data_IF_113304997837
#
_entry.id   IF_113304997837
#
_cell.length_a   1.000
_cell.length_b   1.000
_cell.length_c   1.000
_cell.angle_alpha   90.00
_cell.angle_beta   90.00
_cell.angle_gamma   90.00
#
_symmetry.space_group_name_H-M   'P 1'
#
loop_
_entity.id
_entity.type
_entity.pdbx_description
1 polymer ?
#
# COMPACT_ATOMS: atom_id res chain seq x y z
N UNK A 1 16.99 21.36 -7.74
CA UNK A 1 16.96 20.13 -7.00
C UNK A 1 18.27 21.09 -5.53
N UNK A 2 17.77 20.99 -4.43
CA UNK A 2 18.36 21.57 -3.28
C UNK A 2 19.64 20.63 -3.06
N UNK A 3 20.29 20.75 -3.52
CA UNK A 3 22.18 19.91 -3.03
C UNK A 3 22.49 20.62 -1.77
N UNK A 4 22.28 20.34 -0.45
CA UNK A 4 22.94 20.76 0.50
C UNK A 4 24.49 21.03 0.33
N UNK A 5 24.85 22.25 0.25
CA UNK A 5 26.40 22.64 0.29
C UNK A 5 26.98 22.18 1.19
N UNK A 6 26.37 22.00 2.43
CA UNK A 6 27.57 21.27 3.61
C UNK A 6 28.00 19.84 2.96
N UNK A 7 26.81 19.06 2.49
CA UNK A 7 27.44 17.38 2.42
C UNK A 7 27.10 16.80 1.06
N UNK A 8 27.36 17.76 -0.08
CA UNK A 8 26.81 17.54 -1.57
C UNK A 8 25.76 16.84 -1.77
N UNK A 9 24.85 16.34 -0.92
CA UNK A 9 23.85 15.57 -0.99
C UNK A 9 22.66 16.20 -1.95
N UNK A 10 22.12 15.46 -2.53
CA UNK A 10 20.73 15.70 -2.62
C UNK A 10 19.75 15.83 -1.78
N UNK A 11 19.04 17.14 -1.75
CA UNK A 11 18.15 17.13 -0.26
C UNK A 11 16.56 16.20 -0.78
N UNK A 12 16.09 15.99 -0.12
CA UNK A 12 14.74 15.34 -0.26
C UNK A 12 13.41 16.48 -0.28
N UNK A 13 12.96 16.26 -1.42
CA UNK A 13 11.53 17.57 -1.68
C UNK A 13 10.49 16.54 -1.57
N UNK A 14 9.59 17.06 -1.03
CA UNK A 14 8.24 16.14 -0.42
C UNK A 14 7.19 17.39 -1.24
N UNK A 15 6.32 16.87 -2.01
CA UNK A 15 5.28 17.60 -2.49
C UNK A 15 4.02 17.34 -1.93
N UNK A 16 3.68 18.07 -0.95
CA UNK A 16 2.53 18.38 -0.09
C UNK A 16 0.93 18.46 -0.73
N UNK A 17 1.32 18.58 -2.24
CA UNK A 17 -0.24 18.70 -3.43
C UNK A 17 -0.09 17.25 -3.45
N UNK A 18 0.30 16.17 -3.51
CA UNK A 18 0.10 14.80 -4.11
C UNK A 18 0.49 13.90 -3.11
N UNK A 19 -0.80 13.14 -2.01
CA UNK A 19 -0.55 12.32 -1.26
C UNK A 19 -2.04 11.50 -0.93
N UNK A 20 -1.87 10.66 -0.40
CA UNK A 20 -2.87 9.95 -0.51
C UNK A 20 -3.07 9.27 1.16
N UNK A 21 -4.62 10.07 1.69
CA UNK A 21 -4.63 9.65 2.76
C UNK A 21 -6.06 8.90 3.27
N UNK A 22 -5.54 7.52 4.29
CA UNK A 22 -6.66 6.54 4.13
C UNK A 22 -6.40 6.52 6.01
N UNK A 23 -8.05 6.18 6.13
CA UNK A 23 -8.62 5.66 7.48
C UNK A 23 -7.87 4.43 7.96
N UNK A 24 -7.61 4.10 9.15
CA UNK A 24 -7.35 2.73 9.83
C UNK A 24 -8.32 2.31 10.67
N UNK A 25 -8.95 3.31 11.09
CA UNK A 25 -10.62 2.98 11.89
C UNK A 25 -10.14 2.35 13.15
N UNK A 26 -8.51 2.57 13.90
CA UNK A 26 -8.57 2.57 14.93
C UNK A 26 -7.12 1.74 14.80
N UNK A 27 -7.26 0.75 14.03
CA UNK A 27 -5.71 -0.69 14.34
C UNK A 27 -4.80 0.33 14.02
N UNK A 28 -3.81 -0.30 15.01
CA UNK A 28 -2.03 0.29 14.84
C UNK A 28 -1.19 -0.12 13.59
N UNK A 29 -0.85 0.17 12.67
CA UNK A 29 0.67 0.22 12.07
C UNK A 29 1.46 -0.61 12.42
N UNK A 30 1.77 -1.77 12.45
CA UNK A 30 3.10 -2.44 12.81
C UNK A 30 4.08 -2.62 12.25
N UNK A 31 3.97 -2.80 10.80
CA UNK A 31 5.04 -2.47 9.77
C UNK A 31 4.59 -2.47 8.84
N UNK A 32 5.62 -1.94 7.64
CA UNK A 32 5.40 -1.28 6.18
C UNK A 32 6.36 -2.07 5.32
N UNK A 33 6.34 -2.91 4.42
CA UNK A 33 6.99 -3.14 3.16
C UNK A 33 6.33 -3.11 1.91
N UNK A 34 7.92 -2.51 1.00
CA UNK A 34 7.56 -2.63 -0.31
C UNK A 34 7.99 -3.43 -1.27
N UNK A 35 7.86 -3.84 -2.58
CA UNK A 35 8.47 -5.00 -3.00
C UNK A 35 9.23 -3.90 -4.30
N UNK A 36 9.70 -4.56 -5.05
CA UNK A 36 10.47 -3.93 -6.42
C UNK A 36 9.82 -3.45 -6.75
N UNK A 37 8.56 -3.47 -7.40
CA UNK A 37 7.50 -3.29 -8.59
C UNK A 37 6.67 -2.23 -8.11
N UNK A 38 7.26 -1.72 -6.74
CA UNK A 38 6.37 -0.62 -5.84
C UNK A 38 5.38 -0.83 -5.15
N UNK A 39 4.51 -2.14 -5.43
CA UNK A 39 3.42 -2.67 -3.80
C UNK A 39 4.01 -1.94 -2.81
N UNK A 40 2.69 -1.98 -2.11
CA UNK A 40 3.57 -1.23 -0.54
C UNK A 40 2.59 -2.67 0.40
N UNK A 41 2.46 -3.34 1.17
CA UNK A 41 2.29 -3.58 2.26
C UNK A 41 2.19 -3.26 3.65
N UNK A 42 1.09 -3.35 4.29
CA UNK A 42 1.65 -2.83 5.89
C UNK A 42 0.90 -4.19 6.43
N UNK A 43 1.19 -4.30 7.98
CA UNK A 43 0.45 -5.17 9.03
C UNK A 43 -0.39 -4.44 10.16
N UNK A 44 -1.76 -4.76 10.57
CA UNK A 44 -2.77 -4.30 11.35
C UNK A 44 -3.69 -4.92 12.00
N UNK A 45 -3.94 -5.30 13.19
CA UNK A 45 -4.66 -5.91 13.74
C UNK A 45 -4.34 -7.76 12.90
N UNK A 46 -3.39 -7.95 13.18
CA UNK A 46 -2.98 -9.38 12.54
C UNK A 46 -2.91 -9.58 11.61
N UNK A 47 -3.13 -8.47 10.59
CA UNK A 47 -3.72 -8.95 9.48
C UNK A 47 -2.69 -8.58 8.29
N UNK A 48 -2.95 -8.80 6.76
CA UNK A 48 -1.53 -8.41 6.48
C UNK A 48 -3.04 -7.51 5.20
N UNK A 49 -2.46 -6.05 4.70
CA UNK A 49 -3.35 -5.35 3.95
C UNK A 49 -1.99 -5.08 2.75
N UNK A 50 -2.60 -4.54 1.69
CA UNK A 50 -1.99 -3.76 0.46
C UNK A 50 -2.79 -2.34 0.49
N UNK A 51 -2.01 -1.38 0.10
CA UNK A 51 -2.22 -0.43 -0.79
C UNK A 51 -2.04 -0.37 -2.32
N UNK A 52 -3.44 -0.40 -2.87
CA UNK A 52 -3.53 -0.19 -4.08
C UNK A 52 -4.22 0.81 -4.30
N UNK A 53 -2.60 1.89 -5.18
CA UNK A 53 -3.22 2.95 -5.98
C UNK A 53 -3.01 3.10 -7.45
N UNK A 54 -4.17 3.18 -7.81
CA UNK A 54 -4.40 3.65 -8.93
C UNK A 54 -4.46 5.08 -9.40
N UNK A 55 -3.86 5.23 -10.90
CA UNK A 55 -4.14 6.34 -12.00
C UNK A 55 -5.33 5.90 -12.83
N UNK A 56 -6.38 6.54 -12.30
CA UNK A 56 -7.71 6.19 -13.28
C UNK A 56 -7.94 7.03 -14.38
N UNK A 57 -7.38 6.91 -15.54
CA UNK A 57 -7.93 8.39 -16.59
C UNK A 57 -9.29 7.87 -16.98
N UNK A 58 -10.12 7.87 -16.58
CA UNK A 58 -11.68 7.83 -16.86
C UNK A 58 -12.20 8.65 -17.43
N UNK A 59 -13.30 9.14 -18.33
CA UNK A 59 -14.18 9.89 -18.56
C UNK A 59 -15.14 10.67 -17.70
N UNK A 60 -15.25 9.96 -17.02
CA UNK A 60 -16.07 10.43 -15.45
C UNK A 60 -15.53 11.08 -14.06
N UNK A 61 -14.18 12.14 -14.53
CA UNK A 61 -13.60 12.72 -13.57
C UNK A 61 -12.40 11.37 -13.22
N UNK A 62 -11.07 11.80 -14.39
CA UNK A 62 -9.80 11.28 -13.86
C UNK A 62 -9.33 11.51 -12.77
N UNK A 63 -8.71 11.18 -11.99
CA UNK A 63 -8.58 11.22 -10.59
C UNK A 63 -7.01 10.13 -9.83
N UNK A 64 -6.24 10.28 -9.13
CA UNK A 64 -5.43 9.64 -8.17
C UNK A 64 -6.06 8.35 -7.40
N UNK A 65 -6.49 7.52 -6.99
CA UNK A 65 -7.22 7.07 -5.68
C UNK A 65 -6.26 6.05 -5.19
N UNK A 66 -6.23 5.63 -3.78
CA UNK A 66 -5.43 5.04 -3.04
C UNK A 66 -6.86 4.06 -2.11
N UNK A 67 -6.69 2.85 -2.26
CA UNK A 67 -7.29 1.61 -1.33
C UNK A 67 -6.71 1.12 -0.67
N UNK A 68 -6.94 0.58 0.61
CA UNK A 68 -6.76 -0.68 1.05
C UNK A 68 -7.52 -1.62 0.84
N UNK A 69 -6.66 -2.85 0.65
CA UNK A 69 -6.97 -4.30 0.37
C UNK A 69 -6.63 -4.98 1.18
N UNK A 70 -7.51 -5.84 2.34
CA UNK A 70 -6.69 -7.15 2.92
C UNK A 70 -6.52 -8.46 2.42
N UNK A 71 -5.54 -8.59 2.22
CA UNK A 71 -5.01 -9.88 1.79
C UNK A 71 -5.05 -11.30 2.58
N UNK A 72 -4.69 -10.74 3.74
CA UNK A 72 -5.35 -12.50 5.14
C UNK A 72 -6.60 -13.19 4.56
N UNK A 73 -7.58 -12.21 4.04
CA UNK A 73 -8.78 -13.08 3.25
C UNK A 73 -8.76 -14.42 2.31
N UNK A 74 -7.73 -13.73 1.34
CA UNK A 74 -7.51 -14.18 -0.07
C UNK A 74 -6.64 -14.81 0.27
N UNK A 75 -5.68 -14.97 1.12
CA UNK A 75 -4.58 -15.93 1.82
C UNK A 75 -5.34 -17.13 1.95
N UNK A 76 -6.29 -17.32 3.15
CA UNK A 76 -6.96 -18.07 3.65
C UNK A 76 -8.01 -18.65 2.70
N UNK A 77 -9.02 -18.56 1.68
CA UNK A 77 -9.23 -18.81 0.85
C UNK A 77 -8.17 -19.44 -0.28
N UNK A 78 -7.39 -18.77 -0.79
CA UNK A 78 -6.21 -19.87 -1.54
C UNK A 78 -5.89 -21.21 -1.34
N UNK A 79 -6.04 -20.72 0.18
CA UNK A 79 -5.36 -22.55 0.93
C UNK A 79 -6.04 -23.30 1.07
N UNK A 80 -7.72 -22.66 0.99
CA UNK A 80 -8.97 -24.00 1.46
C UNK A 80 -8.52 -25.25 0.55
N UNK A 81 -8.63 -25.09 -0.90
CA UNK A 81 -8.40 -25.91 -1.78
C UNK A 81 -7.95 -27.22 -1.63
N UNK A 82 -7.11 -27.06 -0.79
CA UNK A 82 -6.03 -28.44 -0.33
C UNK A 82 -6.67 -29.23 0.73
N UNK A 83 -7.37 -29.14 1.43
CA UNK A 83 -8.20 -29.21 2.47
C UNK A 83 -9.66 -30.47 2.52
N UNK A 84 -10.04 -30.23 0.93
CA UNK A 84 -10.84 -31.38 1.20
C UNK A 84 -10.45 -32.61 1.40
N UNK A 85 -11.64 -33.36 1.59
CA UNK A 85 -11.71 -35.19 2.14
C UNK A 85 -11.48 -35.47 0.89
N UNK A 86 -9.56 -36.40 1.14
CA UNK A 86 -9.51 -37.39 0.17
C UNK A 86 -9.86 -38.47 -0.14
N UNK A 87 -11.19 -38.57 -0.81
CA UNK A 87 -12.20 -40.26 -1.07
C UNK A 87 -10.66 -41.12 -0.68
#
# INVERSE_FOLDING_TARGET
MDIDPATGRPGIAIDASHFFKIALDNASLNDIVSTNDGRIFFTADDKLYEFVYEHNTGWFGGGRRCRVVNQSVTLLSTLIPFLGPGS
#
